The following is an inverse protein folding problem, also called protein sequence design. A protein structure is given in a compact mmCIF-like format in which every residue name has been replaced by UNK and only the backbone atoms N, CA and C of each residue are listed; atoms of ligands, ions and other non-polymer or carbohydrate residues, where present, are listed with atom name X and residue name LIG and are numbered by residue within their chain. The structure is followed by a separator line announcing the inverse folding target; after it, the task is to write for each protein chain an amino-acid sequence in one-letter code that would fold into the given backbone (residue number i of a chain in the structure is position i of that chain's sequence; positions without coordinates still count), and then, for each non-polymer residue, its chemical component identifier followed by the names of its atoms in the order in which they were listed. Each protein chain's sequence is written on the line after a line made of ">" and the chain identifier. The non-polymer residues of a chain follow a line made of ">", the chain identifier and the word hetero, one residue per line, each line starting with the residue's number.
data_IF_663283041659
#
_entry.id   IF_663283041659
#
_cell.length_a   1.000
_cell.length_b   1.000
_cell.length_c   1.000
_cell.angle_alpha   90.00
_cell.angle_beta   90.00
_cell.angle_gamma   90.00
#
_symmetry.space_group_name_H-M   'P 1'
#
loop_
_entity.id
_entity.type
_entity.pdbx_description
1 polymer ?
#
# COMPACT_ATOMS: atom_id res chain seq x y z
N UNK A 1 13.19 71.49 21.61
CA UNK A 1 12.56 70.42 20.58
C UNK A 1 12.27 69.24 21.41
N UNK A 2 11.17 69.23 21.83
CA UNK A 2 9.81 68.37 21.44
C UNK A 2 10.39 66.80 21.72
N UNK A 3 9.12 66.05 22.05
CA UNK A 3 7.84 66.35 22.70
C UNK A 3 7.63 65.28 24.31
N UNK A 4 7.39 65.69 24.94
CA UNK A 4 6.13 65.23 25.83
C UNK A 4 5.25 64.10 25.74
N UNK A 5 5.00 63.15 26.54
CA UNK A 5 4.89 63.21 27.84
C UNK A 5 3.53 62.18 27.72
N UNK A 6 3.36 61.37 29.01
CA UNK A 6 2.25 61.21 29.92
C UNK A 6 0.74 61.09 29.09
N UNK A 7 -0.60 60.26 29.75
CA UNK A 7 -0.57 58.83 31.27
C UNK A 7 -2.00 58.83 30.87
N UNK A 8 -2.14 57.37 31.58
CA UNK A 8 -3.52 57.06 31.72
C UNK A 8 -4.54 57.91 31.99
N UNK A 9 -6.03 56.95 31.23
CA UNK A 9 -7.21 56.68 32.48
C UNK A 9 -8.31 57.82 31.94
N UNK A 10 -9.63 57.54 31.55
CA UNK A 10 -10.87 57.50 32.87
C UNK A 10 -12.13 57.10 31.50
N UNK A 11 -12.65 55.99 31.55
CA UNK A 11 -13.71 56.06 32.47
C UNK A 11 -15.07 56.25 31.24
N UNK A 12 -15.69 55.05 31.90
CA UNK A 12 -17.41 55.03 30.74
C UNK A 12 -18.04 55.55 29.44
N UNK A 13 -18.83 54.73 29.55
CA UNK A 13 -20.11 55.60 28.42
C UNK A 13 -20.77 54.47 27.20
N UNK A 14 -21.92 54.04 27.29
CA UNK A 14 -22.70 53.19 26.50
C UNK A 14 -22.87 53.50 25.42
N UNK A 15 -22.72 52.94 23.85
CA UNK A 15 -23.52 52.94 22.83
C UNK A 15 -23.74 54.15 22.11
N UNK A 16 -23.73 54.19 20.60
CA UNK A 16 -25.00 53.75 20.22
C UNK A 16 -24.22 52.96 18.47
N UNK A 17 -25.03 51.73 18.03
CA UNK A 17 -24.96 51.35 16.92
C UNK A 17 -24.72 52.12 15.85
N UNK A 18 -23.61 51.79 14.71
CA UNK A 18 -24.21 52.06 13.23
C UNK A 18 -23.08 51.98 12.66
N UNK A 19 -22.63 50.61 12.33
CA UNK A 19 -21.59 50.32 11.61
C UNK A 19 -21.74 49.32 9.97
N UNK A 20 -21.77 49.81 8.69
CA UNK A 20 -22.50 49.18 7.86
C UNK A 20 -21.86 47.98 7.53
N UNK A 21 -22.73 46.79 8.02
CA UNK A 21 -22.46 45.53 7.24
C UNK A 21 -23.22 44.99 6.44
N UNK A 22 -22.27 45.57 5.31
CA UNK A 22 -22.59 44.67 4.06
C UNK A 22 -22.39 43.66 3.64
N UNK A 23 -23.32 42.64 4.26
CA UNK A 23 -24.09 41.32 4.21
C UNK A 23 -23.79 41.13 2.27
N UNK A 24 -22.92 40.34 1.36
CA UNK A 24 -22.94 40.05 0.58
C UNK A 24 -23.84 38.59 0.63
N UNK A 25 -25.14 38.97 0.92
CA UNK A 25 -25.77 37.11 0.40
C UNK A 25 -25.33 36.55 -0.78
N UNK A 26 -24.11 35.99 -0.58
CA UNK A 26 -23.72 34.92 -1.57
C UNK A 26 -25.05 33.37 -1.65
N UNK A 27 -25.47 33.18 -2.94
CA UNK A 27 -27.05 31.74 -2.45
C UNK A 27 -25.61 31.17 -1.91
N UNK A 28 -26.31 29.93 -1.45
CA UNK A 28 -26.26 29.01 -0.63
C UNK A 28 -25.99 27.91 -1.56
N UNK A 29 -25.18 27.83 -2.38
CA UNK A 29 -24.64 26.54 -3.31
C UNK A 29 -24.84 25.31 -2.51
N UNK A 30 -25.73 24.53 -2.60
CA UNK A 30 -25.26 23.14 -1.74
C UNK A 30 -24.30 22.35 -2.29
N UNK A 31 -23.28 22.61 -1.60
CA UNK A 31 -22.02 21.33 -2.02
C UNK A 31 -22.62 19.81 -2.13
N UNK A 32 -21.92 19.83 -3.33
CA UNK A 32 -22.27 18.26 -3.66
C UNK A 32 -21.12 17.45 -2.26
N UNK A 33 -22.39 16.48 -1.78
CA UNK A 33 -21.49 15.36 -1.06
C UNK A 33 -20.03 14.95 -1.64
N UNK A 34 -19.50 15.01 -1.22
CA UNK A 34 -17.91 14.40 -1.14
C UNK A 34 -18.29 12.68 -1.45
N UNK A 35 -18.67 12.46 -3.04
CA UNK A 35 -18.53 11.22 -3.19
C UNK A 35 -17.37 10.68 -3.13
N UNK A 36 -17.00 9.81 -2.64
CA UNK A 36 -15.59 8.66 -2.37
C UNK A 36 -14.96 8.48 -3.51
N UNK A 37 -14.34 9.73 -3.70
CA UNK A 37 -13.48 9.27 -5.29
C UNK A 37 -13.15 8.31 -5.21
N UNK A 38 -12.85 8.07 -6.42
CA UNK A 38 -12.69 6.57 -6.75
C UNK A 38 -11.04 6.83 -6.84
N UNK A 39 -10.07 5.56 -6.32
CA UNK A 39 -8.77 6.33 -6.52
C UNK A 39 -8.15 4.70 -7.76
N UNK A 40 -7.61 5.53 -8.34
CA UNK A 40 -7.01 4.29 -9.72
C UNK A 40 -5.59 4.68 -9.58
N UNK A 41 -5.06 3.42 -9.78
CA UNK A 41 -3.26 3.93 -10.36
C UNK A 41 -2.81 2.57 -11.27
N UNK A 42 -1.75 2.99 -11.78
CA UNK A 42 -1.22 2.28 -13.07
C UNK A 42 0.37 2.46 -13.16
N UNK A 43 1.09 1.38 -12.86
CA UNK A 43 2.66 1.32 -13.49
C UNK A 43 2.89 1.45 -14.53
N UNK A 44 3.89 2.98 -14.42
CA UNK A 44 4.37 3.00 -15.93
C UNK A 44 5.78 3.22 -15.77
N UNK A 45 6.96 2.21 -16.23
CA UNK A 45 8.31 2.54 -15.62
C UNK A 45 8.90 2.08 -14.63
N UNK A 46 9.60 3.21 -13.60
CA UNK A 46 9.67 2.95 -12.41
C UNK A 46 8.38 3.75 -11.27
N UNK A 47 7.53 4.50 -11.56
CA UNK A 47 6.58 4.66 -10.89
C UNK A 47 5.36 4.20 -10.89
N UNK A 48 4.73 4.58 -9.62
CA UNK A 48 3.06 4.36 -9.73
C UNK A 48 2.36 5.62 -9.77
N UNK A 49 1.41 5.90 -10.53
CA UNK A 49 0.53 7.05 -11.01
C UNK A 49 -0.81 6.69 -10.72
N UNK A 50 -1.28 7.93 -9.48
CA UNK A 50 -2.69 8.12 -9.03
C UNK A 50 -2.76 9.03 -11.11
N UNK A 51 -4.08 7.85 -11.51
CA UNK A 51 -4.63 8.32 -12.86
C UNK A 51 -6.10 9.20 -12.39
N UNK A 52 -6.68 9.58 -11.64
CA UNK A 52 -8.13 10.07 -11.35
C UNK A 52 -7.84 11.48 -11.39
N UNK A 53 -6.42 12.23 -11.01
CA UNK A 53 -5.51 13.21 -11.22
C UNK A 53 -5.50 13.52 -12.39
N UNK A 54 -6.03 14.56 -12.89
CA UNK A 54 -5.31 15.42 -13.89
C UNK A 54 -4.58 16.63 -13.72
N UNK A 55 -3.37 16.82 -13.92
CA UNK A 55 -2.57 15.46 -14.59
C UNK A 55 -2.09 14.38 -13.81
N UNK A 56 -2.05 12.84 -13.87
CA UNK A 56 -1.48 11.61 -13.28
C UNK A 56 -0.68 12.41 -12.41
N UNK A 57 -0.89 11.63 -11.10
CA UNK A 57 0.22 12.06 -10.17
C UNK A 57 0.85 11.04 -9.81
N UNK A 58 2.83 11.37 -9.53
CA UNK A 58 3.30 9.92 -9.06
C UNK A 58 3.52 9.81 -7.56
N UNK A 59 2.95 8.62 -7.47
CA UNK A 59 2.66 8.66 -5.81
C UNK A 59 4.02 7.91 -5.10
N UNK A 60 4.19 6.48 -6.07
CA UNK A 60 5.16 5.78 -5.13
C UNK A 60 6.04 5.70 -6.52
N UNK A 61 7.74 5.33 -5.81
CA UNK A 61 8.73 4.92 -6.74
C UNK A 61 8.94 3.59 -6.18
N UNK A 62 9.37 2.47 -7.89
CA UNK A 62 9.67 1.06 -7.81
C UNK A 62 10.91 0.93 -7.70
N UNK A 63 11.85 0.11 -7.36
CA UNK A 63 13.24 -0.19 -7.78
C UNK A 63 13.26 -1.38 -7.80
N UNK A 64 14.16 -2.31 -8.83
CA UNK A 64 14.37 -3.28 -9.12
C UNK A 64 15.91 -3.43 -8.73
N UNK A 65 16.27 -4.59 -7.98
CA UNK A 65 17.52 -5.37 -7.87
C UNK A 65 17.82 -6.50 -9.14
N UNK A 66 18.59 -6.29 -9.24
CA UNK A 66 18.92 -7.67 -10.41
C UNK A 66 20.25 -8.60 -9.66
N UNK A 67 20.40 -9.60 -10.45
CA UNK A 67 21.38 -10.94 -9.77
C UNK A 67 22.39 -10.68 -10.66
N UNK A 68 23.72 -11.07 -10.53
CA UNK A 68 24.95 -10.80 -11.40
C UNK A 68 24.67 -11.47 -12.59
N UNK A 69 23.50 -12.03 -12.81
CA UNK A 69 23.31 -12.85 -14.10
C UNK A 69 22.39 -11.33 -14.99
N UNK A 70 21.81 -10.51 -14.19
CA UNK A 70 21.36 -9.39 -14.81
C UNK A 70 19.34 -9.72 -14.62
N UNK A 71 19.20 -10.83 -14.03
CA UNK A 71 17.82 -10.85 -13.98
C UNK A 71 17.46 -10.37 -12.41
N UNK A 72 16.36 -9.56 -12.36
CA UNK A 72 15.52 -9.23 -11.56
C UNK A 72 14.92 -10.21 -9.89
N UNK A 73 15.70 -9.73 -8.97
CA UNK A 73 14.95 -10.59 -8.09
C UNK A 73 14.56 -10.39 -7.03
N UNK A 74 14.88 -8.74 -6.83
CA UNK A 74 14.46 -7.71 -5.63
C UNK A 74 13.12 -6.70 -6.32
N UNK A 75 12.11 -6.71 -5.89
CA UNK A 75 11.59 -4.98 -5.90
C UNK A 75 11.55 -4.54 -4.67
N UNK A 76 11.42 -3.16 -4.51
CA UNK A 76 11.28 -2.19 -3.28
C UNK A 76 10.58 -1.12 -4.21
N UNK A 77 9.79 -0.56 -3.26
CA UNK A 77 8.36 0.40 -3.06
C UNK A 77 8.42 1.45 -2.07
N UNK A 78 8.68 2.65 -2.10
CA UNK A 78 8.48 3.53 -1.56
C UNK A 78 7.19 4.67 -1.87
N UNK A 79 6.59 5.61 -0.69
CA UNK A 79 6.58 6.50 -1.46
C UNK A 79 6.91 7.85 -1.90
N UNK A 80 6.44 8.47 -2.59
CA UNK A 80 7.49 9.59 -3.13
C UNK A 80 6.85 11.06 -2.40
N UNK A 81 8.41 12.14 -1.88
CA UNK A 81 7.89 12.85 -1.21
C UNK A 81 7.27 13.90 -2.11
N UNK A 82 6.82 15.22 -1.40
CA UNK A 82 5.63 16.50 -1.75
C UNK A 82 6.99 17.11 -2.88
N UNK A 83 8.02 17.10 -3.12
CA UNK A 83 9.31 18.06 -3.35
C UNK A 83 10.08 17.21 -4.23
N UNK A 84 9.43 15.53 -4.57
CA UNK A 84 10.06 14.71 -5.67
C UNK A 84 8.95 15.15 -6.68
N UNK A 85 7.55 14.82 -5.88
CA UNK A 85 6.62 14.93 -7.28
C UNK A 85 6.74 16.10 -8.11
N UNK A 86 7.03 17.24 -7.19
CA UNK A 86 6.89 18.47 -8.08
C UNK A 86 8.11 18.31 -9.11
N UNK A 87 9.52 18.03 -8.90
CA UNK A 87 10.14 17.76 -9.47
C UNK A 87 10.15 17.19 -10.61
N UNK A 88 9.15 15.91 -10.51
CA UNK A 88 8.77 15.07 -11.49
C UNK A 88 7.68 16.22 -12.48
N UNK A 89 6.95 16.95 -12.27
CA UNK A 89 5.73 17.54 -12.65
C UNK A 89 6.59 18.46 -13.52
N UNK A 90 7.48 19.25 -13.10
CA UNK A 90 8.34 20.59 -14.20
C UNK A 90 9.52 19.95 -14.70
N UNK A 91 9.96 18.13 -14.39
CA UNK A 91 10.73 17.86 -15.98
C UNK A 91 10.07 17.74 -17.10
N UNK A 92 10.49 18.80 -17.83
CA UNK A 92 9.64 18.50 -19.65
C UNK A 92 11.10 17.90 -20.15
N UNK A 93 11.10 17.22 -21.01
CA UNK A 93 11.66 16.80 -22.00
C UNK A 93 12.89 15.95 -21.52
N UNK A 94 13.40 16.50 -19.97
CA UNK A 94 14.75 15.42 -19.16
C UNK A 94 14.69 14.81 -18.38
N UNK A 95 14.80 13.14 -17.95
CA UNK A 95 13.73 12.20 -17.61
C UNK A 95 14.43 13.14 -15.62
N UNK A 96 13.74 13.55 -15.11
CA UNK A 96 13.64 13.65 -13.73
C UNK A 96 13.85 12.48 -13.03
N UNK A 97 15.78 12.18 -12.61
CA UNK A 97 16.00 11.37 -12.20
C UNK A 97 15.87 11.76 -10.50
N UNK A 98 14.70 10.73 -10.41
CA UNK A 98 14.92 10.45 -8.59
C UNK A 98 15.52 9.38 -8.12
N UNK A 99 16.68 9.66 -7.48
CA UNK A 99 17.47 8.45 -6.81
C UNK A 99 16.37 7.94 -5.76
N UNK A 100 15.98 6.25 -5.62
CA UNK A 100 15.53 5.86 -5.05
C UNK A 100 15.95 5.79 -3.56
N UNK A 101 14.90 6.40 -2.27
CA UNK A 101 15.50 6.36 -1.74
C UNK A 101 15.22 5.11 -0.61
N UNK A 102 16.56 4.71 0.13
CA UNK A 102 16.52 3.14 0.79
C UNK A 102 15.56 3.37 2.11
N UNK A 103 15.99 4.37 2.22
CA UNK A 103 15.05 5.19 3.96
C UNK A 103 13.68 5.63 3.92
N UNK A 104 12.91 5.41 2.78
CA UNK A 104 11.70 5.57 2.31
C UNK A 104 10.61 4.11 2.20
N UNK A 105 11.36 3.14 1.96
CA UNK A 105 11.23 1.58 1.40
C UNK A 105 9.63 1.44 2.34
N UNK A 106 9.00 1.13 1.53
CA UNK A 106 7.76 0.66 2.68
C UNK A 106 8.07 -1.03 2.33
N UNK A 107 7.75 -1.46 1.34
CA UNK A 107 7.80 -3.13 1.48
C UNK A 107 8.61 -3.71 0.10
N UNK A 108 9.89 -4.32 0.41
CA UNK A 108 10.26 -5.00 -0.26
C UNK A 108 9.74 -6.45 -0.69
N UNK A 109 9.31 -6.88 -1.92
CA UNK A 109 9.49 -8.12 -2.42
C UNK A 109 10.58 -8.77 -2.99
N UNK A 110 10.80 -9.78 -2.55
CA UNK A 110 11.87 -11.30 -2.75
C UNK A 110 11.21 -12.39 -3.87
N UNK A 111 11.59 -12.29 -4.98
CA UNK A 111 11.52 -13.18 -5.86
C UNK A 111 11.86 -14.80 -5.45
N UNK A 112 11.20 -15.74 -5.12
CA UNK A 112 11.97 -16.82 -4.34
C UNK A 112 12.20 -18.21 -5.56
N UNK A 113 13.43 -17.79 -6.26
CA UNK A 113 13.79 -19.00 -7.31
C UNK A 113 14.18 -20.12 -6.92
N UNK A 114 13.95 -20.65 -5.49
CA UNK A 114 14.56 -21.97 -4.56
C UNK A 114 12.51 -22.60 -4.20
N UNK A 115 12.42 -24.05 -4.69
CA UNK A 115 11.48 -24.70 -4.43
C UNK A 115 11.69 -24.83 -2.92
N UNK A 116 10.58 -23.64 -2.51
CA UNK A 116 11.04 -24.20 -0.40
C UNK A 116 10.66 -25.47 -0.06
N UNK A 117 11.33 -26.23 0.02
CA UNK A 117 11.44 -27.66 0.73
C UNK A 117 10.47 -27.41 1.94
N UNK A 118 10.26 -26.39 2.82
CA UNK A 118 9.30 -26.76 3.92
C UNK A 118 8.24 -26.31 3.36
N UNK A 119 7.72 -25.87 1.70
CA UNK A 119 6.31 -25.66 1.48
C UNK A 119 6.05 -26.86 0.63
N UNK A 120 6.87 -27.99 0.33
CA UNK A 120 6.39 -29.18 -0.54
C UNK A 120 5.22 -30.05 0.14
N UNK A 121 4.98 -29.86 1.24
CA UNK A 121 3.60 -30.10 1.73
C UNK A 121 2.54 -29.38 2.48
N UNK A 122 3.06 -28.35 1.98
CA UNK A 122 2.10 -26.87 2.89
C UNK A 122 1.29 -26.24 1.56
N UNK A 123 1.24 -26.79 0.06
CA UNK A 123 0.40 -26.43 -1.05
C UNK A 123 1.34 -25.65 -2.02
N UNK A 124 0.71 -24.58 -3.02
CA UNK A 124 1.74 -24.18 -4.13
C UNK A 124 2.75 -23.33 -3.74
N UNK A 125 4.52 -23.96 -4.17
CA UNK A 125 5.36 -22.85 -4.06
C UNK A 125 5.03 -21.53 -3.86
N UNK A 126 5.32 -20.75 -3.09
CA UNK A 126 5.50 -19.73 -3.05
C UNK A 126 5.73 -18.62 -4.25
N UNK A 127 6.06 -18.10 -4.69
CA UNK A 127 6.32 -16.90 -5.89
C UNK A 127 7.27 -15.97 -5.05
N UNK A 128 6.89 -15.68 -4.08
CA UNK A 128 7.22 -13.91 -3.53
C UNK A 128 7.19 -13.66 -1.97
N UNK A 129 7.85 -13.28 -1.70
CA UNK A 129 8.15 -12.67 -0.09
C UNK A 129 8.02 -11.41 0.12
N UNK A 130 6.84 -10.82 0.29
CA UNK A 130 6.84 -9.35 0.72
C UNK A 130 7.23 -8.94 2.21
N UNK A 131 8.11 -8.24 2.69
CA UNK A 131 8.31 -7.88 3.95
C UNK A 131 8.07 -6.12 3.96
N UNK A 132 7.71 -5.64 5.20
CA UNK A 132 7.43 -4.34 5.45
C UNK A 132 8.97 -3.81 5.83
N UNK A 133 9.15 -2.56 5.54
CA UNK A 133 10.56 -2.32 5.84
C UNK A 133 10.24 -0.94 6.95
N UNK A 134 8.78 -0.29 7.65
CA UNK A 134 8.51 0.28 8.14
C UNK A 134 7.55 0.27 9.02
N UNK A 135 7.16 1.06 9.99
CA UNK A 135 6.34 1.40 10.92
C UNK A 135 4.97 1.83 10.03
N UNK A 136 3.73 1.41 10.54
CA UNK A 136 2.49 1.40 9.40
C UNK A 136 2.66 0.61 8.28
N UNK A 137 3.98 -0.42 8.32
CA UNK A 137 3.86 -1.88 7.22
C UNK A 137 3.22 -2.80 7.98
N UNK A 138 3.08 -4.20 7.06
CA UNK A 138 2.57 -4.96 7.86
C UNK A 138 4.11 -5.67 8.11
N UNK A 139 4.45 -5.71 9.62
CA UNK A 139 5.66 -6.39 9.89
C UNK A 139 5.82 -7.69 10.20
N UNK A 140 6.88 -8.10 9.35
CA UNK A 140 7.31 -10.15 8.83
C UNK A 140 6.97 -9.97 7.82
N UNK A 141 6.95 -11.69 7.04
CA UNK A 141 6.54 -11.95 5.84
C UNK A 141 5.22 -12.39 5.13
N UNK A 142 5.01 -11.30 4.44
CA UNK A 142 4.04 -11.69 3.43
C UNK A 142 4.17 -13.07 2.11
N UNK A 143 3.27 -14.00 1.74
CA UNK A 143 4.15 -14.77 1.37
C UNK A 143 2.73 -14.97 0.04
N UNK A 144 3.03 -15.13 -1.56
CA UNK A 144 2.31 -15.12 -2.14
C UNK A 144 2.03 -16.95 -3.12
N UNK A 145 1.35 -17.19 -3.01
CA UNK A 145 0.75 -18.27 -3.34
C UNK A 145 -0.02 -18.47 -4.82
N UNK A 146 -0.12 -19.06 -5.54
CA UNK A 146 -0.38 -18.95 -6.62
C UNK A 146 -1.57 -20.44 -7.30
N UNK A 147 -2.57 -20.54 -7.37
CA UNK A 147 -3.24 -21.62 -7.57
C UNK A 147 -4.98 -21.49 -8.75
N UNK A 148 -3.79 -22.08 -10.18
CA UNK A 148 -4.49 -21.75 -10.94
C UNK A 148 -4.48 -20.17 -11.46
N UNK A 149 -5.82 -19.83 -11.04
CA UNK A 149 -6.38 -18.58 -11.69
C UNK A 149 -6.72 -17.80 -10.42
N UNK A 150 -6.48 -18.29 -9.02
CA UNK A 150 -6.59 -17.58 -7.67
C UNK A 150 -5.17 -17.41 -7.45
N UNK A 151 -4.69 -15.87 -6.96
CA UNK A 151 -3.90 -15.37 -6.29
C UNK A 151 -4.36 -15.42 -4.68
N UNK A 152 -3.13 -15.48 -3.94
CA UNK A 152 -3.55 -15.57 -2.57
C UNK A 152 -2.26 -15.12 -1.40
N UNK A 153 -2.15 -13.70 -0.61
CA UNK A 153 -1.40 -13.41 -0.11
C UNK A 153 -1.51 -13.70 1.30
N UNK A 154 -0.58 -14.38 2.20
CA UNK A 154 -0.64 -14.81 3.85
C UNK A 154 -0.05 -13.93 4.11
N UNK A 155 -0.43 -13.44 5.33
CA UNK A 155 0.93 -13.38 6.42
C UNK A 155 1.02 -14.75 7.57
N UNK A 156 2.62 -14.31 7.43
CA UNK A 156 3.22 -15.52 8.01
C UNK A 156 3.43 -14.95 9.51
N UNK A 157 3.08 -15.70 10.77
CA UNK A 157 2.63 -15.06 11.81
C UNK A 157 3.89 -16.18 12.76
N UNK A 158 5.01 -16.22 13.25
CA UNK A 158 5.92 -17.29 14.40
C UNK A 158 4.88 -17.29 15.17
N UNK A 159 4.89 -18.68 15.55
CA UNK A 159 4.32 -19.11 16.96
C UNK A 159 5.17 -19.04 17.87
N UNK A 160 5.32 -18.25 18.62
CA UNK A 160 6.11 -17.73 19.54
C UNK A 160 5.56 -18.07 21.28
N UNK A 161 4.54 -18.62 21.31
CA UNK A 161 3.77 -18.77 22.39
C UNK A 161 3.73 -20.31 22.82
N UNK A 162 3.08 -20.38 23.88
CA UNK A 162 3.34 -21.79 24.56
C UNK A 162 1.70 -22.09 23.49
N UNK A 163 1.85 -23.47 23.14
CA UNK A 163 0.77 -23.86 22.08
C UNK A 163 -0.61 -24.62 23.45
N UNK A 164 -1.06 -24.22 22.86
CA UNK A 164 -2.89 -25.19 23.81
C UNK A 164 -2.52 -26.55 23.36
N UNK A 165 -3.13 -26.85 24.28
CA UNK A 165 -3.90 -28.45 24.27
C UNK A 165 -3.67 -28.99 23.10
N UNK A 166 -4.77 -28.88 22.48
CA UNK A 166 -5.28 -29.14 21.49
C UNK A 166 -4.43 -28.36 19.72
N UNK A 167 -3.63 -27.54 19.97
CA UNK A 167 -2.93 -27.21 19.14
C UNK A 167 -1.51 -28.59 19.29
N UNK A 168 -1.00 -28.95 20.48
CA UNK A 168 0.32 -29.96 20.65
C UNK A 168 -0.20 -30.91 20.41
N UNK A 169 -1.53 -31.47 20.82
CA UNK A 169 -1.71 -32.87 20.12
C UNK A 169 -1.83 -32.69 18.75
N UNK A 170 -2.06 -31.99 17.90
CA UNK A 170 -2.12 -31.56 16.49
C UNK A 170 -0.82 -31.50 15.85
N UNK A 171 0.06 -31.02 16.65
CA UNK A 171 1.53 -30.39 15.86
C UNK A 171 1.94 -32.44 16.41
N UNK A 172 1.92 -32.85 17.36
CA UNK A 172 2.14 -34.36 17.61
C UNK A 172 1.99 -35.42 16.95
N UNK A 173 0.68 -34.85 16.66
CA UNK A 173 -0.28 -36.53 15.40
C UNK A 173 0.66 -35.72 13.71
N UNK A 174 0.42 -34.61 13.83
CA UNK A 174 1.83 -34.30 12.52
C UNK A 174 3.06 -34.54 12.62
N UNK A 175 3.66 -34.25 14.09
CA UNK A 175 5.33 -34.74 13.44
C UNK A 175 5.37 -36.44 13.65
N UNK A 176 4.44 -36.95 14.14
CA UNK A 176 4.20 -38.45 14.37
C UNK A 176 4.07 -39.02 12.37
N UNK A 177 3.19 -38.86 11.84
CA UNK A 177 2.85 -39.01 10.45
C UNK A 177 3.68 -38.41 9.85
N UNK A 178 4.97 -37.04 9.62
CA UNK A 178 5.26 -36.98 8.66
C UNK A 178 6.77 -36.26 9.02
N UNK A 179 7.18 -36.58 10.62
CA UNK A 179 8.27 -36.07 11.11
C UNK A 179 8.04 -34.20 11.33
N UNK A 180 8.58 -33.88 11.77
CA UNK A 180 9.04 -32.19 12.72
C UNK A 180 9.54 -31.43 11.58
N UNK A 181 8.52 -30.01 10.75
CA UNK A 181 9.28 -29.32 9.66
C UNK A 181 9.08 -28.07 10.30
N UNK A 182 9.90 -27.33 10.01
CA UNK A 182 10.24 -25.69 10.66
C UNK A 182 9.09 -24.99 9.83
N UNK A 183 7.87 -25.80 9.17
CA UNK A 183 6.67 -24.52 8.50
C UNK A 183 5.81 -25.26 9.39
N UNK A 184 5.72 -26.06 10.58
CA UNK A 184 5.00 -26.12 11.74
C UNK A 184 4.77 -25.15 13.00
N UNK A 185 5.89 -24.22 12.71
CA UNK A 185 6.36 -22.77 13.85
C UNK A 185 5.80 -22.01 12.99
N UNK A 186 4.51 -21.83 12.31
CA UNK A 186 4.33 -20.86 11.26
C UNK A 186 2.60 -20.86 11.36
N UNK A 187 1.85 -19.71 11.42
CA UNK A 187 0.67 -19.33 11.47
C UNK A 187 0.62 -18.51 9.96
N UNK A 188 -0.58 -19.44 9.18
CA UNK A 188 -0.62 -18.55 7.55
C UNK A 188 -2.18 -17.39 8.32
N UNK A 189 -2.55 -16.53 8.03
CA UNK A 189 -2.98 -15.20 8.52
C UNK A 189 -3.42 -15.04 6.81
N UNK A 190 -4.52 -15.34 6.21
CA UNK A 190 -5.17 -14.70 4.71
C UNK A 190 -5.16 -13.10 4.88
N UNK A 191 -4.61 -12.73 4.13
CA UNK A 191 -4.98 -10.73 3.88
C UNK A 191 -5.58 -10.37 2.87
N UNK A 192 -5.02 -11.04 1.46
CA UNK A 192 -5.85 -10.86 0.37
C UNK A 192 -5.84 -12.16 -0.32
N UNK A 193 -7.14 -11.93 -1.26
CA UNK A 193 -7.21 -13.28 -2.17
C UNK A 193 -7.48 -12.46 -3.61
N UNK A 194 -7.04 -12.94 -4.87
CA UNK A 194 -7.11 -12.27 -5.94
C UNK A 194 -7.84 -13.30 -6.93
N UNK A 195 -9.36 -13.18 -7.48
CA UNK A 195 -9.92 -13.80 -7.95
C UNK A 195 -10.32 -13.39 -9.06
N UNK A 196 -10.64 -14.10 -10.66
CA UNK A 196 -10.96 -13.51 -11.86
C UNK A 196 -12.54 -13.53 -11.75
N UNK A 197 -13.15 -12.74 -12.08
CA UNK A 197 -15.07 -12.35 -12.06
C UNK A 197 -15.39 -13.21 -13.37
N UNK A 198 -15.99 -12.86 -13.72
CA UNK A 198 -17.13 -13.48 -15.05
C UNK A 198 -17.02 -12.31 -16.08
N UNK A 199 -16.70 -11.23 -15.82
CA UNK A 199 -15.97 -9.91 -16.77
C UNK A 199 -14.30 -10.68 -17.61
N UNK A 200 -13.74 -11.24 -16.50
CA UNK A 200 -12.45 -11.89 -16.56
C UNK A 200 -11.57 -10.49 -16.04
N UNK A 201 -12.32 -9.57 -15.71
CA UNK A 201 -11.38 -8.99 -14.27
C UNK A 201 -10.95 -9.49 -13.11
N UNK A 202 -9.62 -8.77 -12.72
CA UNK A 202 -9.27 -9.25 -11.39
C UNK A 202 -9.53 -8.70 -10.44
N UNK A 203 -10.59 -9.17 -9.11
CA UNK A 203 -10.99 -9.06 -8.06
C UNK A 203 -10.08 -9.34 -7.21
N UNK A 204 -9.67 -7.72 -5.59
CA UNK A 204 -8.73 -8.23 -5.00
C UNK A 204 -10.04 -7.85 -3.99
N UNK A 205 -10.06 -9.25 -3.30
CA UNK A 205 -10.82 -9.74 -1.97
C UNK A 205 -10.12 -9.41 -0.91
N UNK A 206 -10.30 -8.84 0.22
CA UNK A 206 -9.84 -8.37 1.63
C UNK A 206 -10.22 -10.28 2.88
N UNK A 207 -10.03 -10.35 4.07
CA UNK A 207 -10.29 -10.85 4.86
C UNK A 207 -11.55 -11.19 5.74
N UNK A 208 -12.48 -10.18 5.15
CA UNK A 208 -13.49 -9.83 5.26
C UNK A 208 -14.74 -10.45 4.28
N UNK A 209 -13.74 -11.14 3.02
CA UNK A 209 -14.41 -11.09 2.01
C UNK A 209 -15.31 -9.68 1.17
N UNK A 210 -14.69 -8.85 1.69
CA UNK A 210 -15.24 -7.53 0.60
C UNK A 210 -14.18 -7.07 -0.14
N UNK A 211 -14.72 -6.56 -1.44
CA UNK A 211 -13.75 -6.28 -2.86
C UNK A 211 -13.58 -5.23 -2.61
N UNK A 212 -12.07 -4.94 -2.33
CA UNK A 212 -11.39 -3.68 -1.83
C UNK A 212 -11.03 -2.78 -2.98
N UNK A 213 -10.33 -3.59 -4.27
CA UNK A 213 -10.22 -3.29 -5.72
C UNK A 213 -10.40 -4.24 -6.38
N UNK A 214 -10.75 -3.47 -7.88
CA UNK A 214 -10.64 -3.64 -9.23
C UNK A 214 -9.04 -3.86 -9.84
N UNK A 215 -8.83 -4.73 -10.61
CA UNK A 215 -7.55 -4.70 -11.34
C UNK A 215 -7.95 -5.22 -12.98
N UNK A 216 -7.92 -4.18 -14.00
CA UNK A 216 -8.55 -4.08 -15.32
C UNK A 216 -7.58 -3.21 -16.23
N UNK A 217 -6.85 -3.89 -16.85
CA UNK A 217 -6.43 -3.24 -18.19
C UNK A 217 -4.71 -3.10 -17.66
N UNK A 218 -4.35 -3.46 -16.49
CA UNK A 218 -2.83 -3.09 -16.31
C UNK A 218 -3.15 -1.92 -14.63
N UNK A 219 -4.17 -1.56 -14.43
CA UNK A 219 -4.77 -0.28 -13.86
C UNK A 219 -5.18 -0.98 -12.17
N UNK A 220 -5.10 -0.51 -11.46
CA UNK A 220 -5.72 -1.25 -10.35
C UNK A 220 -6.61 0.05 -9.55
N UNK A 221 -7.94 -0.17 -9.60
CA UNK A 221 -9.18 0.53 -8.91
C UNK A 221 -9.04 0.27 -7.88
N UNK A 222 -9.24 1.21 -6.99
CA UNK A 222 -10.02 0.94 -5.41
C UNK A 222 -11.58 1.39 -4.93
N UNK A 223 -12.07 0.30 -4.51
CA UNK A 223 -13.66 0.60 -4.03
C UNK A 223 -13.76 1.36 -2.62
N UNK A 224 -14.20 2.58 -2.88
CA UNK A 224 -14.21 3.56 -1.70
C UNK A 224 -13.23 4.27 -1.27
N UNK A 225 -13.07 5.02 0.61
CA UNK A 225 -11.97 5.49 0.99
C UNK A 225 -11.66 4.07 1.72
N UNK A 226 -10.31 4.26 1.71
CA UNK A 226 -9.17 3.25 2.62
C UNK A 226 -7.89 4.00 3.28
N UNK A 227 -7.90 3.49 4.19
CA UNK A 227 -6.99 3.41 5.20
C UNK A 227 -5.67 3.79 4.18
N UNK A 228 -4.63 4.29 4.70
CA UNK A 228 -3.85 4.71 3.69
C UNK A 228 -2.47 3.42 4.13
N UNK A 229 -2.63 2.80 5.09
CA UNK A 229 -1.82 1.82 5.36
C UNK A 229 -1.95 0.54 4.59
N UNK A 230 -3.38 0.28 4.49
CA UNK A 230 -4.13 -0.91 3.62
C UNK A 230 -3.71 -0.57 2.53
N UNK A 231 -3.91 0.63 1.78
CA UNK A 231 -3.55 1.29 0.36
C UNK A 231 -2.15 0.91 0.03
N UNK A 232 -1.38 0.89 0.52
CA UNK A 232 -0.10 0.73 0.97
C UNK A 232 0.75 -0.87 0.07
N UNK A 233 -0.49 -1.27 1.35
CA UNK A 233 -0.16 -2.93 0.99
C UNK A 233 -0.64 -3.24 0.17
N UNK A 234 -1.84 -3.26 -0.82
CA UNK A 234 -2.16 -3.60 -1.45
C UNK A 234 -1.71 -2.89 -2.73
N UNK A 235 -1.06 -2.16 -3.31
CA UNK A 235 -0.10 -1.52 -4.15
C UNK A 235 0.91 -2.00 -3.95
N UNK A 236 1.74 -2.41 -2.57
CA UNK A 236 2.63 -3.46 -2.93
C UNK A 236 2.96 -4.91 -3.13
N UNK A 237 1.47 -5.45 -2.67
CA UNK A 237 1.33 -6.72 -3.23
C UNK A 237 1.09 -6.68 -4.99
N UNK A 238 0.43 -5.61 -5.31
CA UNK A 238 0.08 -5.38 -7.00
C UNK A 238 1.16 -5.22 -7.87
N UNK A 239 2.14 -4.77 -7.22
CA UNK A 239 3.54 -4.37 -7.98
C UNK A 239 4.27 -5.36 -7.79
N UNK A 240 4.57 -6.58 -6.92
CA UNK A 240 5.16 -7.54 -6.48
C UNK A 240 4.29 -8.73 -7.44
N UNK A 241 2.90 -8.94 -7.26
CA UNK A 241 2.10 -9.90 -7.94
C UNK A 241 3.06 -9.37 -9.93
N UNK A 242 2.69 -8.15 -10.51
CA UNK A 242 3.29 -8.04 -11.76
C UNK A 242 4.38 -8.83 -11.96
N UNK A 243 5.73 -8.20 -11.03
CA UNK A 243 7.11 -8.68 -10.55
C UNK A 243 7.36 -9.91 -11.17
N UNK A 244 6.15 -10.66 -10.29
CA UNK A 244 6.75 -12.23 -10.83
C UNK A 244 5.86 -13.05 -11.21
N UNK A 245 4.71 -12.90 -12.09
CA UNK A 245 3.61 -13.15 -12.93
C UNK A 245 3.84 -12.60 -14.34
N UNK A 246 4.52 -11.43 -14.68
CA UNK A 246 5.08 -10.91 -15.82
C UNK A 246 6.15 -11.23 -16.64
N UNK A 247 6.08 -12.48 -17.30
CA UNK A 247 7.27 -13.28 -18.07
C UNK A 247 8.11 -12.32 -19.08
N UNK A 248 7.68 -10.73 -19.14
CA UNK A 248 8.31 -9.94 -20.53
C UNK A 248 8.78 -9.16 -19.60
N UNK A 249 9.92 -8.95 -18.92
CA UNK A 249 10.32 -7.65 -18.37
C UNK A 249 12.06 -7.63 -18.78
#
# INVERSE_FOLDING_TARGET
>A
MSQTSLVESSSSGEAPRHALSLRLDVPFVPQPSPQPAKQSFSIQGKYVYETEANPAIPTYHISTRNTQAGNPWQLQICRLLPSEVRRLGEATGNEAFIRYDDDLTLYSGEKMNISFSFAASLGPTPMIVIRGQKRGTIQGSIVMEKSGRICKFYHMIPIKRALTKAEEDRMQALMHKRGYRDSDDWKKKLLLTIQQNAAKDLEWIDECETVVAGEKDGKLEFTGEMQTEKKDLIIACWACKGFVLDKDA
#
